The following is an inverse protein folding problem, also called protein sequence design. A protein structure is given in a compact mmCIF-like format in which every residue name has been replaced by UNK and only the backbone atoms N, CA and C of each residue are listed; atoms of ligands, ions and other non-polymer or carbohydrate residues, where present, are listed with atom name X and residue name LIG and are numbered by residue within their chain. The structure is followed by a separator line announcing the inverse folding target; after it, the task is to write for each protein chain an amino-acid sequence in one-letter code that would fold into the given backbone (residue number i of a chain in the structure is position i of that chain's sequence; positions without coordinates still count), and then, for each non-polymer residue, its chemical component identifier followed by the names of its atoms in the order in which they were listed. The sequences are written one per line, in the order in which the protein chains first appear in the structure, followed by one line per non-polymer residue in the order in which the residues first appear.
data_IF_593541423972
#
_entry.id   IF_593541423972
#
_cell.length_a   1.000
_cell.length_b   1.000
_cell.length_c   1.000
_cell.angle_alpha   90.00
_cell.angle_beta   90.00
_cell.angle_gamma   90.00
#
_symmetry.space_group_name_H-M   'P 1'
#
loop_
_entity.id
_entity.type
_entity.pdbx_description
1 polymer ?
#
# COMPACT_ATOMS: atom_id res chain seq x y z
N UNK A 1 11.77 -32.63 -3.10
CA UNK A 1 11.10 -32.72 -3.86
C UNK A 1 9.73 -32.30 -3.77
N UNK A 2 9.11 -32.36 -3.14
CA UNK A 2 7.28 -31.98 -2.57
C UNK A 2 7.73 -30.25 -2.23
N UNK A 3 8.43 -29.99 -1.39
CA UNK A 3 8.53 -28.59 -0.81
C UNK A 3 8.65 -27.65 -2.21
N UNK A 4 9.32 -27.75 -3.32
CA UNK A 4 9.88 -27.28 -4.31
C UNK A 4 8.23 -27.21 -5.27
N UNK A 5 7.55 -28.09 -5.28
CA UNK A 5 6.48 -28.23 -5.89
C UNK A 5 5.10 -27.73 -5.44
N UNK A 6 4.93 -27.60 -4.55
CA UNK A 6 4.64 -26.66 -3.16
C UNK A 6 4.77 -25.01 -3.11
N UNK A 7 5.51 -24.79 -3.31
CA UNK A 7 6.38 -23.21 -3.55
C UNK A 7 5.85 -23.07 -4.86
N UNK A 8 6.21 -23.87 -6.19
CA UNK A 8 5.91 -23.06 -7.32
C UNK A 8 4.28 -23.02 -7.18
N UNK A 9 3.50 -23.98 -7.05
CA UNK A 9 2.09 -23.81 -7.45
C UNK A 9 1.74 -22.36 -6.22
N UNK A 10 2.26 -22.45 -5.36
CA UNK A 10 1.65 -20.76 -4.39
C UNK A 10 2.44 -19.86 -5.33
N UNK A 11 3.19 -19.75 -5.77
CA UNK A 11 4.02 -18.85 -6.41
C UNK A 11 3.34 -18.12 -7.89
N UNK A 12 2.50 -19.32 -8.41
CA UNK A 12 1.52 -18.97 -9.66
C UNK A 12 0.18 -18.36 -8.68
N UNK A 13 -0.37 -19.02 -8.00
CA UNK A 13 -1.60 -18.42 -6.94
C UNK A 13 -1.62 -16.98 -6.92
N UNK A 14 -0.31 -16.46 -6.42
CA UNK A 14 0.14 -15.47 -5.84
C UNK A 14 -0.10 -14.17 -7.37
N UNK A 15 0.65 -14.70 -8.33
CA UNK A 15 1.07 -14.28 -9.76
C UNK A 15 -0.33 -14.10 -10.67
N UNK A 16 -0.89 -14.44 -10.37
CA UNK A 16 -2.36 -14.50 -10.66
C UNK A 16 -3.39 -13.63 -9.77
N UNK A 17 -3.05 -13.25 -9.13
CA UNK A 17 -4.05 -12.70 -8.20
C UNK A 17 -4.15 -11.05 -8.54
N UNK A 18 -5.30 -10.16 -8.44
CA UNK A 18 -5.27 -8.90 -8.79
C UNK A 18 -4.76 -7.97 -7.56
N UNK A 19 -3.21 -8.02 -7.19
CA UNK A 19 -2.40 -7.49 -6.54
C UNK A 19 -1.58 -6.59 -7.28
N UNK A 20 -1.45 -5.42 -6.74
CA UNK A 20 -0.51 -4.61 -7.00
C UNK A 20 0.48 -4.36 -5.90
N UNK A 21 1.71 -3.77 -6.12
CA UNK A 21 2.64 -3.63 -5.30
C UNK A 21 3.65 -2.08 -5.42
N UNK A 22 3.61 -1.66 -4.51
CA UNK A 22 3.78 -0.13 -4.94
C UNK A 22 4.97 0.07 -4.04
N UNK A 23 6.76 -0.08 -4.63
CA UNK A 23 7.44 -0.33 -3.85
C UNK A 23 8.21 1.64 -3.84
N UNK A 24 7.39 2.35 -3.95
CA UNK A 24 7.97 3.79 -4.29
C UNK A 24 8.15 4.42 -2.63
N UNK A 25 9.79 4.58 -2.38
CA UNK A 25 10.41 5.23 -0.59
C UNK A 25 9.03 6.90 -1.02
N UNK A 26 8.94 6.93 0.41
CA UNK A 26 8.77 8.29 0.73
C UNK A 26 7.25 9.30 0.00
N UNK A 27 6.48 7.72 -0.10
CA UNK A 27 5.21 8.41 -0.70
C UNK A 27 4.48 9.12 0.31
N UNK A 28 4.07 10.16 -0.25
CA UNK A 28 3.04 10.99 0.48
C UNK A 28 1.33 10.51 0.39
N UNK A 29 0.51 10.63 1.62
CA UNK A 29 -0.72 10.72 1.41
C UNK A 29 -1.71 11.24 0.45
N UNK A 30 -1.85 12.55 -0.31
CA UNK A 30 -1.89 12.90 -1.31
C UNK A 30 -1.82 11.91 -2.59
N UNK A 31 -0.25 11.58 -2.79
CA UNK A 31 0.02 10.65 -3.93
C UNK A 31 -0.42 9.52 -4.04
N UNK A 32 -0.61 8.65 -2.70
CA UNK A 32 -1.22 7.63 -2.62
C UNK A 32 -2.99 7.42 -3.02
N UNK A 33 -3.48 8.75 -2.61
CA UNK A 33 -5.04 9.11 -2.84
C UNK A 33 -5.39 8.80 -4.45
N UNK A 34 -4.02 9.87 -5.07
CA UNK A 34 -4.60 9.91 -6.43
C UNK A 34 -4.25 8.84 -7.31
N UNK A 35 -3.23 7.68 -7.05
CA UNK A 35 -2.66 6.57 -7.47
C UNK A 35 -4.60 5.51 -7.65
N UNK A 36 -4.80 5.47 -5.67
CA UNK A 36 -6.07 4.71 -5.38
C UNK A 36 -6.89 5.33 -6.24
N UNK A 37 -7.38 6.49 -6.34
CA UNK A 37 -8.04 6.97 -7.30
C UNK A 37 -8.44 6.21 -8.41
N UNK A 38 -6.80 6.34 -9.32
CA UNK A 38 -7.20 6.03 -10.56
C UNK A 38 -7.58 4.27 -10.59
N UNK A 39 -6.94 3.42 -9.53
CA UNK A 39 -6.99 2.22 -9.54
C UNK A 39 -8.35 1.81 -9.10
N UNK A 40 -9.41 2.55 -8.19
CA UNK A 40 -10.78 2.20 -8.01
C UNK A 40 -11.76 2.56 -9.63
N UNK A 41 -11.17 3.36 -10.28
CA UNK A 41 -11.89 3.65 -11.62
C UNK A 41 -11.04 2.69 -12.48
N UNK A 42 -10.36 2.41 -12.85
CA UNK A 42 -9.82 1.10 -14.24
C UNK A 42 -10.23 0.06 -13.89
N UNK A 43 -8.89 -0.55 -12.84
CA UNK A 43 -8.72 -2.12 -12.54
C UNK A 43 -9.69 -2.07 -11.42
N UNK A 44 -10.87 -1.18 -10.79
CA UNK A 44 -11.84 -2.07 -9.72
C UNK A 44 -11.11 -2.13 -9.01
N UNK A 45 -10.22 -1.62 -8.04
CA UNK A 45 -9.43 -1.12 -6.58
C UNK A 45 -10.69 -1.21 -5.62
N UNK A 46 -10.46 -2.26 -4.84
CA UNK A 46 -11.50 -2.76 -3.36
C UNK A 46 -10.55 -2.68 -1.91
N UNK A 47 -9.51 -2.86 -1.77
CA UNK A 47 -8.86 -2.87 -0.69
C UNK A 47 -7.40 -1.99 -0.59
N UNK A 48 -6.62 -1.37 -0.17
CA UNK A 48 -5.61 -0.59 -0.08
C UNK A 48 -4.92 -1.28 1.41
N UNK A 49 -4.26 -1.71 1.11
CA UNK A 49 -2.75 -2.18 2.77
C UNK A 49 -2.04 -1.22 2.70
N UNK A 50 -1.64 -0.30 3.35
CA UNK A 50 -0.13 0.47 3.72
C UNK A 50 0.46 0.16 4.61
N UNK A 51 1.78 -0.65 4.38
CA UNK A 51 3.19 -0.94 5.36
C UNK A 51 4.44 -0.30 5.04
N UNK A 52 4.21 0.58 5.95
CA UNK A 52 3.92 0.92 7.15
C UNK A 52 3.60 2.34 7.08
N UNK A 53 2.62 3.17 7.55
CA UNK A 53 2.23 4.60 8.03
C UNK A 53 3.59 5.71 7.97
N UNK A 54 4.00 4.87 9.12
CA UNK A 54 4.96 5.98 9.50
C UNK A 54 6.80 6.11 8.48
N UNK A 55 6.67 5.01 6.94
CA UNK A 55 7.39 5.60 6.04
C UNK A 55 6.87 6.53 5.19
N UNK A 56 5.68 6.82 5.42
CA UNK A 56 5.14 7.72 4.51
C UNK A 56 5.96 9.29 4.78
N UNK A 57 5.41 9.80 4.08
CA UNK A 57 6.58 11.45 3.90
C UNK A 57 5.05 12.51 4.59
N UNK A 58 5.57 12.24 5.64
CA UNK A 58 4.02 13.00 7.26
C UNK A 58 4.16 15.07 6.66
N UNK A 59 3.28 15.30 6.93
CA UNK A 59 3.11 16.66 7.20
C UNK A 59 4.20 17.37 7.80
N UNK A 60 4.36 18.70 7.87
CA UNK A 60 4.94 19.29 8.91
C UNK A 60 4.21 19.25 10.36
N UNK A 61 4.92 19.06 11.57
CA UNK A 61 4.11 18.35 12.88
C UNK A 61 4.96 19.24 13.78
N UNK A 62 4.44 19.83 15.07
CA UNK A 62 5.15 19.82 16.23
C UNK A 62 5.96 18.35 16.73
N UNK A 63 5.31 17.05 16.36
CA UNK A 63 5.76 15.79 17.19
C UNK A 63 5.67 14.38 16.03
N UNK A 64 6.43 13.65 16.03
CA UNK A 64 5.73 12.41 15.68
C UNK A 64 4.64 12.00 15.91
N UNK A 65 4.35 11.99 17.25
CA UNK A 65 2.82 11.50 17.44
C UNK A 65 1.44 12.48 16.55
N UNK A 66 1.82 13.74 16.84
CA UNK A 66 0.81 14.32 15.83
C UNK A 66 0.59 14.16 14.35
N UNK A 67 2.49 14.22 13.71
CA UNK A 67 2.32 13.81 12.40
C UNK A 67 1.38 12.53 12.23
N UNK A 68 1.54 11.53 12.96
CA UNK A 68 1.50 9.97 12.50
C UNK A 68 -0.35 10.10 13.15
N UNK A 69 -0.71 11.11 13.64
CA UNK A 69 -2.45 11.63 13.95
C UNK A 69 -2.88 11.90 12.85
N UNK A 70 -2.49 13.22 12.12
CA UNK A 70 -3.06 13.73 11.39
C UNK A 70 -2.78 12.74 9.65
N UNK A 71 -1.98 11.57 9.65
CA UNK A 71 -1.80 10.85 9.02
C UNK A 71 -2.97 10.04 8.85
N UNK A 72 -3.30 9.65 10.34
CA UNK A 72 -3.86 8.53 10.26
C UNK A 72 -5.77 8.85 9.79
N UNK A 73 -5.31 10.58 10.15
CA UNK A 73 -6.98 11.17 9.96
C UNK A 73 -7.30 11.48 8.19
N UNK A 74 -6.36 11.89 7.79
CA UNK A 74 -6.29 12.07 5.97
C UNK A 74 -5.98 10.37 5.06
N UNK A 75 -6.28 9.69 6.13
CA UNK A 75 -6.58 8.10 5.25
C UNK A 75 -7.55 8.01 5.65
N UNK A 76 -8.60 8.48 6.37
CA UNK A 76 -9.86 8.11 6.45
C UNK A 76 -10.86 8.43 5.76
#
# INVERSE_FOLDING_TARGET
ANEVRKLARKRQDVADAPLWIDATPGVSIPSLRNQVRTMVRTPGLRMVIVDYLQLMQAPKAESRQVAVATMSRELK
#
